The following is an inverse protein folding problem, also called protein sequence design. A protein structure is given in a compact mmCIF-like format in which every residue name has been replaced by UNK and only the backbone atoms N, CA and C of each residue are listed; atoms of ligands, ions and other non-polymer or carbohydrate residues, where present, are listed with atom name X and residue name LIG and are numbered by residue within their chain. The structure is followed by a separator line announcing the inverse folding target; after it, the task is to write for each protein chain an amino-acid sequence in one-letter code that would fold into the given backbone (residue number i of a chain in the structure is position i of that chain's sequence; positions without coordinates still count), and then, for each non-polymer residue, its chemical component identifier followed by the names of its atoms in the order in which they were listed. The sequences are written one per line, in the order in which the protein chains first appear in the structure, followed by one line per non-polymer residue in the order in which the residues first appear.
data_IF_546426909184
#
_entry.id   IF_546426909184
#
_cell.length_a   1.000
_cell.length_b   1.000
_cell.length_c   1.000
_cell.angle_alpha   90.00
_cell.angle_beta   90.00
_cell.angle_gamma   90.00
#
_symmetry.space_group_name_H-M   'P 1'
#
loop_
_entity.id
_entity.type
_entity.pdbx_description
1 polymer ?
#
# COMPACT_ATOMS: atom_id res chain seq x y z
N UNK A 1 8.73 12.39 -1.02
CA UNK A 1 7.89 12.24 -1.02
C UNK A 1 6.75 11.72 -1.89
N UNK A 2 5.48 11.54 -2.11
CA UNK A 2 4.51 10.43 -3.07
C UNK A 2 3.87 11.32 -4.17
N UNK A 3 4.81 12.41 -4.53
CA UNK A 3 4.24 13.55 -5.43
C UNK A 3 3.50 13.12 -6.89
N UNK A 4 1.96 13.39 -7.43
CA UNK A 4 2.00 12.82 -8.62
C UNK A 4 1.16 11.30 -8.46
N UNK A 5 1.04 11.23 -7.07
CA UNK A 5 -0.48 9.61 -6.82
C UNK A 5 -1.32 10.56 -6.50
N UNK A 6 -1.46 11.68 -6.31
CA UNK A 6 -2.98 12.27 -5.35
C UNK A 6 -3.98 11.19 -5.77
N UNK A 7 -4.46 11.58 -7.04
CA UNK A 7 -5.36 10.75 -7.36
C UNK A 7 -5.28 8.93 -7.09
N UNK A 8 -5.51 8.54 -7.21
CA UNK A 8 -4.17 7.33 -6.34
C UNK A 8 -4.74 6.90 -5.13
N UNK A 9 -4.49 7.95 -4.00
CA UNK A 9 -4.54 8.07 -2.81
C UNK A 9 -5.94 8.11 -2.24
N UNK A 10 -6.42 9.47 -3.10
CA UNK A 10 -7.88 9.81 -3.22
C UNK A 10 -8.93 8.68 -3.31
N UNK A 11 -8.44 7.90 -4.49
CA UNK A 11 -9.45 6.59 -4.73
C UNK A 11 -9.09 5.73 -3.51
N UNK A 12 -7.75 5.44 -2.91
CA UNK A 12 -7.73 4.31 -1.89
C UNK A 12 -8.13 4.96 -0.64
N UNK A 13 -8.20 5.97 -0.45
CA UNK A 13 -9.10 6.71 0.87
C UNK A 13 -10.33 6.40 0.66
N UNK A 14 -11.15 6.32 -0.83
CA UNK A 14 -12.34 6.66 -0.60
C UNK A 14 -12.90 4.93 -0.80
N UNK A 15 -12.29 3.87 -1.15
CA UNK A 15 -12.39 2.92 -0.81
C UNK A 15 -12.27 2.00 0.39
N UNK A 16 -11.57 2.78 1.54
CA UNK A 16 -11.74 2.36 2.81
C UNK A 16 -12.78 3.26 2.95
N UNK A 17 -12.95 4.06 2.89
CA UNK A 17 -14.75 4.42 3.11
C UNK A 17 -16.43 3.58 3.01
N UNK A 18 -15.80 2.91 2.01
CA UNK A 18 -16.60 1.59 1.91
C UNK A 18 -16.79 0.47 2.93
N UNK A 19 -16.34 0.94 4.27
CA UNK A 19 -16.50 0.05 5.23
C UNK A 19 -17.08 -1.30 5.45
N UNK A 20 -18.25 -1.04 5.14
CA UNK A 20 -19.36 -2.49 5.26
C UNK A 20 -18.62 -3.40 3.76
N UNK A 21 -18.44 -2.82 3.23
CA UNK A 21 -17.64 -4.57 1.84
C UNK A 21 -16.01 -4.84 2.01
N UNK A 22 -15.35 -3.54 2.42
CA UNK A 22 -14.36 -3.98 2.16
C UNK A 22 -13.37 -4.35 3.32
N UNK A 23 -13.41 -6.00 3.05
CA UNK A 23 -12.52 -6.95 4.28
C UNK A 23 -10.93 -6.93 4.57
N UNK A 24 -10.51 -6.68 3.11
CA UNK A 24 -9.36 -7.46 2.88
C UNK A 24 -8.42 -6.70 1.78
N UNK A 25 -7.44 -5.62 2.14
CA UNK A 25 -6.49 -5.04 0.74
C UNK A 25 -5.23 -5.48 0.84
N UNK A 26 -4.86 -5.90 -0.03
CA UNK A 26 -3.46 -6.40 -0.72
C UNK A 26 -3.03 -5.54 -1.26
N UNK A 27 -1.55 -4.81 -1.42
CA UNK A 27 -0.79 -4.09 -1.98
C UNK A 27 0.85 -5.07 -2.16
N UNK A 28 0.62 -5.16 -3.15
CA UNK A 28 2.27 -5.37 -3.94
C UNK A 28 2.88 -4.27 -4.46
N UNK A 29 4.03 -4.26 -3.77
CA UNK A 29 5.30 -3.29 -3.84
C UNK A 29 5.99 -3.87 -5.31
N UNK A 30 6.11 -2.91 -6.72
CA UNK A 30 7.19 -3.48 -7.62
C UNK A 30 8.39 -3.11 -6.86
N UNK A 31 9.27 -3.81 -7.54
CA UNK A 31 10.72 -4.28 -7.54
C UNK A 31 11.25 -2.89 -7.68
N UNK A 32 10.98 -2.09 -8.36
CA UNK A 32 12.10 -0.64 -8.51
C UNK A 32 11.33 -0.24 -7.49
N UNK A 33 10.55 -0.14 -6.39
CA UNK A 33 10.06 0.91 -5.58
C UNK A 33 11.46 0.77 -4.19
N UNK A 34 11.82 1.83 -3.69
CA UNK A 34 12.70 1.52 -2.99
C UNK A 34 11.94 1.17 -1.44
N UNK A 35 12.85 0.81 -0.40
CA UNK A 35 12.48 0.46 0.79
C UNK A 35 11.79 1.91 1.64
N UNK A 36 12.60 2.69 1.27
CA UNK A 36 12.06 3.85 1.89
C UNK A 36 10.54 4.41 1.68
N UNK A 37 10.60 4.72 0.33
CA UNK A 37 8.99 4.97 -0.14
C UNK A 37 8.12 3.66 -0.12
N UNK A 38 8.44 2.83 0.21
CA UNK A 38 7.56 1.64 0.13
C UNK A 38 7.03 1.90 2.26
N UNK A 39 7.98 2.04 3.07
CA UNK A 39 7.95 2.44 4.20
C UNK A 39 6.80 3.80 4.34
N UNK A 40 7.19 4.78 3.68
CA UNK A 40 6.38 6.23 3.58
C UNK A 40 5.03 5.52 2.82
N UNK A 41 4.57 4.63 1.96
CA UNK A 41 3.56 4.51 1.27
C UNK A 41 2.35 3.19 2.24
N UNK A 42 3.08 2.36 3.39
CA UNK A 42 2.88 1.79 3.99
C UNK A 42 1.82 2.55 5.44
N UNK A 43 3.13 3.43 5.78
CA UNK A 43 2.24 4.43 6.91
C UNK A 43 1.70 4.93 6.58
N UNK A 44 1.07 5.90 5.30
CA UNK A 44 0.07 6.76 4.76
C UNK A 44 -0.91 5.68 4.99
N UNK A 45 -0.86 4.56 4.15
CA UNK A 45 -1.73 3.48 3.82
C UNK A 45 -2.82 3.06 5.11
N UNK A 46 -1.60 2.63 6.17
CA UNK A 46 -2.58 2.35 7.58
C UNK A 46 -3.21 3.48 8.34
N UNK A 47 -2.40 4.69 7.93
CA UNK A 47 -3.38 6.08 8.85
C UNK A 47 -4.53 6.27 8.25
N UNK A 48 -4.65 5.90 6.70
CA UNK A 48 -6.88 5.81 5.94
C UNK A 48 -7.43 4.19 6.56
N UNK A 49 -6.73 3.79 6.99
CA UNK A 49 -7.28 2.24 7.64
C UNK A 49 -8.34 2.10 8.72
N UNK A 50 -9.39 1.57 8.47
CA UNK A 50 -10.34 1.52 9.95
C UNK A 50 -10.18 -0.09 10.13
N UNK A 51 -10.53 -0.09 12.05
CA UNK A 51 -10.73 -1.60 12.05
C UNK A 51 -11.62 -2.31 11.90
N UNK A 52 -11.26 -3.50 11.39
CA UNK A 52 -11.52 -4.35 11.06
C UNK A 52 -11.39 -5.04 9.20
N UNK A 53 -10.47 -3.76 8.42
CA UNK A 53 -9.80 -3.90 7.45
C UNK A 53 -8.28 -4.66 7.56
N UNK A 54 -8.40 -6.04 6.92
CA UNK A 54 -7.03 -6.75 7.18
C UNK A 54 -5.93 -6.25 6.11
N UNK A 55 -5.14 -5.22 6.26
CA UNK A 55 -3.68 -4.90 5.56
C UNK A 55 -2.83 -5.95 5.25
N UNK A 56 -2.19 -6.10 4.08
CA UNK A 56 -1.30 -7.03 3.79
C UNK A 56 -0.51 -6.16 2.64
N UNK A 57 0.63 -6.28 3.24
CA UNK A 57 1.57 -5.42 2.04
C UNK A 57 2.67 -6.75 1.78
N UNK A 58 2.90 -7.09 0.44
CA UNK A 58 3.90 -7.70 -0.41
C UNK A 58 4.61 -6.70 -0.82
N UNK A 59 6.19 -7.03 -0.52
CA UNK A 59 7.61 -6.83 -1.10
C UNK A 59 7.83 -7.64 -2.38
N UNK A 60 7.98 -8.14 -3.23
CA UNK A 60 8.54 -8.71 -4.05
C UNK A 60 9.93 -8.57 -3.49
N UNK A 61 10.75 -9.37 -2.88
CA UNK A 61 11.87 -10.09 -2.43
C UNK A 61 12.85 -10.05 -3.22
N UNK A 62 13.93 -9.85 -3.43
CA UNK A 62 14.97 -9.79 -4.95
C UNK A 62 15.06 -11.67 -4.98
N UNK A 63 14.52 -12.39 -5.98
CA UNK A 63 15.36 -13.04 -6.54
C UNK A 63 16.46 -12.73 -7.52
N UNK A 64 17.29 -11.92 -7.52
CA UNK A 64 18.40 -11.84 -7.78
C UNK A 64 19.53 -12.20 -6.91
N UNK A 65 19.73 -13.56 -6.89
CA UNK A 65 21.09 -14.26 -6.71
C UNK A 65 22.16 -13.39 -7.63
N UNK A 66 22.81 -12.59 -7.32
CA UNK A 66 23.93 -12.39 -8.19
C UNK A 66 25.20 -13.91 -7.98
N UNK A 67 26.04 -14.34 -9.19
CA UNK A 67 26.90 -15.30 -8.85
C UNK A 67 27.86 -13.98 -8.09
#
# INVERSE_FOLDING_TARGET
GLRGTEHELAFVKRLFNWTTVLKRMTVNFRVSMTESKAKELRQLLLSFSRPGICMKFLHHWKACSFD
#
